data_IF_352821867109
#
_entry.id   IF_352821867109
#
_cell.length_a   1.000
_cell.length_b   1.000
_cell.length_c   1.000
_cell.angle_alpha   90.00
_cell.angle_beta   90.00
_cell.angle_gamma   90.00
#
_symmetry.space_group_name_H-M   'P 1'
#
loop_
_entity.id
_entity.type
_entity.pdbx_description
1 polymer ?
#
# COMPACT_ATOMS: atom_id res chain seq x y z
N UNK A 1 14.29 -20.87 32.02
CA UNK A 1 15.44 -20.60 31.01
C UNK A 1 15.73 -19.03 31.40
N UNK A 2 16.90 -18.52 30.57
CA UNK A 2 17.72 -17.12 31.19
C UNK A 2 17.65 -16.46 29.87
N UNK A 3 17.27 -14.97 29.90
CA UNK A 3 17.17 -14.00 28.73
C UNK A 3 17.41 -14.50 27.74
N UNK A 4 18.37 -15.09 27.34
CA UNK A 4 19.30 -16.00 25.72
C UNK A 4 18.08 -16.43 25.61
N UNK A 5 18.03 -17.59 26.16
CA UNK A 5 17.00 -18.45 25.76
C UNK A 5 15.27 -18.34 25.32
N UNK A 6 15.07 -17.27 26.43
CA UNK A 6 13.76 -16.80 26.02
C UNK A 6 13.49 -16.24 24.95
N UNK A 7 14.56 -15.73 24.47
CA UNK A 7 14.72 -14.71 23.29
C UNK A 7 15.06 -16.04 22.04
N UNK A 8 15.71 -16.63 22.39
CA UNK A 8 15.59 -17.74 20.75
C UNK A 8 14.22 -18.57 20.69
N UNK A 9 13.63 -18.62 21.87
CA UNK A 9 12.59 -19.68 21.76
C UNK A 9 11.45 -18.18 21.33
N UNK A 10 11.50 -17.43 21.72
CA UNK A 10 10.44 -16.28 20.96
C UNK A 10 10.68 -16.14 19.68
N UNK A 11 11.74 -16.06 19.43
CA UNK A 11 12.04 -15.67 17.70
C UNK A 11 11.25 -16.88 17.01
N UNK A 12 11.77 -18.09 17.41
CA UNK A 12 11.27 -19.80 16.39
C UNK A 12 9.86 -19.80 17.07
N UNK A 13 9.04 -19.46 18.10
CA UNK A 13 7.53 -19.25 17.74
C UNK A 13 7.08 -18.47 16.79
N UNK A 14 7.63 -17.00 16.91
CA UNK A 14 7.43 -16.18 15.69
C UNK A 14 7.53 -16.45 14.24
N UNK A 15 8.70 -16.95 14.16
CA UNK A 15 8.99 -17.65 12.78
C UNK A 15 8.19 -19.19 12.64
N UNK A 16 6.87 -19.38 13.00
CA UNK A 16 6.33 -19.99 13.24
C UNK A 16 4.89 -19.58 13.53
N UNK A 17 4.50 -18.39 12.79
CA UNK A 17 3.19 -17.72 12.87
C UNK A 17 2.35 -17.82 14.72
N UNK A 18 3.29 -17.97 15.24
CA UNK A 18 2.72 -17.93 16.83
C UNK A 18 3.17 -16.97 17.46
N UNK A 19 2.54 -15.73 17.14
CA UNK A 19 2.91 -14.51 17.70
C UNK A 19 2.16 -14.06 19.05
N UNK A 20 1.71 -15.19 19.26
CA UNK A 20 1.39 -15.20 21.03
C UNK A 20 2.40 -15.59 22.08
N UNK A 21 2.62 -16.74 21.56
CA UNK A 21 3.85 -17.27 22.10
C UNK A 21 5.15 -16.39 22.14
N UNK A 22 5.16 -16.07 21.19
CA UNK A 22 6.18 -14.70 20.67
C UNK A 22 6.16 -13.74 22.01
N UNK A 23 5.45 -13.49 21.87
CA UNK A 23 4.42 -12.07 22.78
C UNK A 23 4.97 -12.35 23.85
N UNK A 24 4.74 -13.67 24.48
CA UNK A 24 4.77 -13.65 26.15
C UNK A 24 6.28 -14.10 26.55
N UNK A 25 7.04 -14.47 25.55
CA UNK A 25 8.35 -15.00 25.45
C UNK A 25 9.23 -13.87 25.92
N UNK A 26 8.65 -13.41 25.02
CA UNK A 26 9.55 -11.83 25.44
C UNK A 26 9.60 -10.90 26.67
N UNK A 27 7.90 -10.64 26.56
CA UNK A 27 7.42 -10.26 28.18
C UNK A 27 8.32 -11.08 29.26
N UNK A 28 8.80 -12.12 28.83
CA UNK A 28 8.91 -12.75 30.12
C UNK A 28 10.77 -12.41 29.97
N UNK A 29 11.36 -12.50 28.99
CA UNK A 29 12.64 -12.12 29.17
C UNK A 29 12.77 -10.74 29.47
N UNK A 30 11.32 -9.64 29.45
CA UNK A 30 11.73 -8.17 29.73
C UNK A 30 11.58 -8.35 31.35
N UNK A 31 10.92 -9.54 31.73
CA UNK A 31 11.06 -9.31 33.66
C UNK A 31 12.10 -9.86 34.14
N UNK A 32 13.11 -10.37 33.41
CA UNK A 32 14.23 -10.52 33.82
C UNK A 32 15.31 -9.47 33.22
N UNK A 33 15.00 -8.89 32.08
CA UNK A 33 16.25 -7.21 32.18
C UNK A 33 15.10 -6.48 31.30
N UNK A 34 14.07 -5.45 32.26
CA UNK A 34 13.37 -4.48 31.44
C UNK A 34 14.01 -3.33 31.17
N UNK A 35 15.37 -3.45 30.47
CA UNK A 35 16.01 -2.54 29.68
C UNK A 35 16.91 -3.00 28.69
N UNK A 36 16.58 -4.42 28.47
CA UNK A 36 17.44 -4.84 27.20
C UNK A 36 16.58 -4.19 25.76
N UNK A 37 17.30 -3.44 25.28
CA UNK A 37 16.67 -2.88 23.61
C UNK A 37 16.81 -3.68 22.69
N UNK A 38 17.30 -4.57 22.91
CA UNK A 38 17.14 -5.75 21.78
C UNK A 38 15.63 -6.27 21.88
N UNK A 39 15.50 -7.02 23.44
CA UNK A 39 13.77 -7.77 23.86
C UNK A 39 13.05 -6.48 22.93
N UNK A 40 13.31 -5.01 23.88
CA UNK A 40 12.37 -3.93 23.63
C UNK A 40 12.05 -4.21 22.34
N UNK A 41 12.87 -3.73 21.31
CA UNK A 41 12.97 -3.37 19.80
C UNK A 41 12.03 -4.82 19.43
N UNK A 42 12.56 -5.78 19.70
CA UNK A 42 11.75 -7.26 18.93
C UNK A 42 10.16 -6.98 19.27
N UNK A 43 9.74 -7.00 20.02
CA UNK A 43 8.41 -6.67 20.29
C UNK A 43 7.80 -5.45 19.86
N UNK A 44 8.48 -4.34 19.95
CA UNK A 44 8.11 -3.16 19.04
C UNK A 44 7.84 -3.33 17.66
N UNK A 45 8.60 -4.28 17.04
CA UNK A 45 8.27 -4.86 15.84
C UNK A 45 7.51 -5.93 15.66
N UNK A 46 7.57 -6.73 16.81
CA UNK A 46 6.28 -7.65 16.85
C UNK A 46 5.10 -7.10 17.09
N UNK A 47 4.55 -6.32 17.39
CA UNK A 47 3.31 -4.93 17.25
C UNK A 47 2.56 -4.27 16.17
N UNK A 48 4.11 -3.22 15.15
CA UNK A 48 4.03 -3.26 14.11
C UNK A 48 3.13 -4.41 13.11
N UNK A 49 4.10 -5.58 13.05
CA UNK A 49 3.25 -6.67 12.32
C UNK A 49 1.91 -7.20 12.76
N UNK A 50 1.15 -6.76 13.85
CA UNK A 50 0.12 -7.31 14.15
C UNK A 50 -0.74 -5.72 14.29
N UNK A 51 -0.51 -4.91 13.69
CA UNK A 51 -1.01 -3.47 13.50
C UNK A 51 -1.68 -2.95 14.81
N UNK A 52 -0.95 -3.65 15.67
CA UNK A 52 -0.48 -2.82 17.29
C UNK A 52 0.63 -1.20 17.31
N UNK A 53 -0.08 -0.19 17.16
CA UNK A 53 0.34 0.61 16.40
C UNK A 53 1.17 1.69 17.87
N UNK A 54 0.15 1.52 19.05
CA UNK A 54 0.00 2.30 19.99
C UNK A 54 1.05 1.33 21.26
N UNK A 55 1.44 0.19 21.18
CA UNK A 55 2.36 -0.36 21.99
C UNK A 55 3.71 -0.60 20.60
N UNK A 56 3.82 -0.61 19.45
CA UNK A 56 5.06 -0.38 18.63
C UNK A 56 5.72 0.97 18.78
N UNK A 57 5.05 2.04 19.31
CA UNK A 57 5.45 3.49 18.99
C UNK A 57 5.88 3.43 20.97
N UNK A 58 5.63 2.89 21.71
CA UNK A 58 5.72 3.13 23.34
C UNK A 58 7.08 1.82 23.15
N UNK A 59 7.02 0.84 22.69
CA UNK A 59 8.12 0.01 22.50
C UNK A 59 9.43 0.70 21.91
N UNK A 60 9.56 1.39 20.82
CA UNK A 60 10.56 2.31 20.06
C UNK A 60 10.87 3.29 20.80
N UNK A 61 9.90 3.98 22.05
CA UNK A 61 10.30 4.92 22.14
C UNK A 61 11.19 4.87 23.64
N UNK A 62 11.20 3.56 24.04
CA UNK A 62 12.11 2.72 25.12
C UNK A 62 13.65 2.75 24.45
N UNK A 63 13.21 1.71 23.34
CA UNK A 63 14.73 1.94 22.78
C UNK A 63 15.94 2.81 22.37
N UNK A 64 15.01 3.72 21.35
CA UNK A 64 15.75 5.22 21.27
C UNK A 64 15.77 5.82 22.60
N UNK A 65 15.21 5.52 24.09
CA UNK A 65 15.82 6.29 25.39
C UNK A 65 17.34 5.92 25.63
N UNK A 66 17.36 4.45 25.29
CA UNK A 66 18.33 3.43 26.01
C UNK A 66 19.57 3.72 24.66
N UNK A 67 19.07 3.74 23.62
CA UNK A 67 20.40 3.88 22.54
C UNK A 67 19.74 4.83 21.41
N UNK A 68 20.19 5.81 21.82
CA UNK A 68 19.59 7.08 20.71
C UNK A 68 20.26 7.31 19.22
N UNK A 69 21.51 6.96 19.03
CA UNK A 69 21.80 5.74 17.62
C UNK A 69 21.38 4.91 16.90
N UNK A 70 20.27 4.37 17.67
CA UNK A 70 19.39 2.99 16.80
C UNK A 70 18.40 3.45 15.90
N UNK A 71 19.08 3.44 14.95
CA UNK A 71 18.71 4.16 13.60
C UNK A 71 17.21 3.61 13.01
N UNK A 72 17.47 1.88 13.60
CA UNK A 72 16.36 1.38 12.78
C UNK A 72 14.69 1.49 14.26
N UNK A 73 15.16 1.39 15.37
CA UNK A 73 14.25 2.09 16.40
C UNK A 73 13.85 3.30 15.76
N UNK A 74 14.38 4.64 15.52
CA UNK A 74 13.60 5.91 14.80
C UNK A 74 12.60 5.51 13.70
N UNK A 75 13.46 4.66 12.68
CA UNK A 75 12.27 4.47 11.51
C UNK A 75 10.67 3.56 12.18
N UNK A 76 10.83 2.91 12.83
CA UNK A 76 10.12 1.90 13.33
C UNK A 76 9.19 2.99 14.29
N UNK A 77 9.85 3.86 15.03
CA UNK A 77 9.00 4.71 15.26
C UNK A 77 8.17 5.92 14.80
N UNK A 78 8.51 6.48 13.72
CA UNK A 78 8.25 7.10 12.78
C UNK A 78 6.98 6.42 11.46
N UNK A 79 7.20 5.32 11.55
CA UNK A 79 5.86 4.58 11.19
C UNK A 79 4.92 4.72 12.15
N UNK A 80 5.08 3.96 13.37
CA UNK A 80 4.55 3.81 14.31
C UNK A 80 3.38 5.09 14.47
N UNK A 81 4.20 6.26 14.54
CA UNK A 81 4.06 7.30 15.12
C UNK A 81 2.58 8.10 13.99
N UNK A 82 3.53 7.92 12.88
CA UNK A 82 2.52 8.23 11.35
C UNK A 82 1.02 7.27 11.25
N UNK A 83 1.23 5.97 11.40
CA UNK A 83 -0.09 5.28 11.65
C UNK A 83 -0.90 5.85 12.56
N UNK A 84 -0.52 6.27 13.96
CA UNK A 84 -1.42 6.80 14.85
C UNK A 84 -1.66 8.57 14.98
N UNK A 85 -1.30 8.76 13.38
CA UNK A 85 -1.33 10.21 13.59
C UNK A 85 -0.43 11.02 14.68
N UNK A 86 0.43 10.64 15.38
CA UNK A 86 1.08 11.45 16.42
C UNK A 86 2.09 12.45 15.92
N UNK A 87 2.07 13.52 14.63
CA UNK A 87 2.71 14.35 13.94
C UNK A 87 3.62 14.73 14.61
N UNK A 88 3.57 15.31 15.39
CA UNK A 88 4.87 15.44 16.52
C UNK A 88 5.84 14.32 16.43
N UNK A 89 5.27 13.03 17.38
CA UNK A 89 6.72 12.25 17.46
C UNK A 89 6.96 11.85 15.94
N UNK A 90 6.00 11.35 14.72
CA UNK A 90 6.53 11.36 13.31
C UNK A 90 7.33 12.51 12.89
N UNK A 91 7.43 13.35 13.03
CA UNK A 91 8.49 14.43 12.82
C UNK A 91 9.63 14.28 13.59
N UNK A 92 9.80 14.33 14.84
CA UNK A 92 10.76 13.84 15.38
C UNK A 92 11.58 12.52 15.12
N UNK A 93 11.23 11.60 14.91
CA UNK A 93 11.45 10.77 14.23
C UNK A 93 12.47 10.58 12.90
N UNK A 94 11.56 11.24 11.86
CA UNK A 94 11.93 11.29 10.62
C UNK A 94 12.77 12.44 10.89
N UNK A 95 13.16 13.51 11.36
CA UNK A 95 14.41 14.47 11.59
C UNK A 95 15.65 13.70 11.44
N UNK A 96 15.67 12.48 12.24
CA UNK A 96 16.65 11.61 12.08
C UNK A 96 17.35 11.19 11.24
N UNK A 97 16.58 11.56 10.20
CA UNK A 97 16.71 11.16 8.44
C UNK A 97 17.05 11.95 7.83
N UNK A 98 17.15 13.50 8.40
CA UNK A 98 16.82 14.97 7.38
C UNK A 98 15.85 15.21 6.64
N UNK A 99 14.58 14.12 7.09
CA UNK A 99 13.42 14.44 6.75
C UNK A 99 12.38 15.05 7.60
N UNK A 100 12.07 16.75 7.11
CA UNK A 100 11.59 17.49 7.62
C UNK A 100 9.93 17.25 7.15
N UNK A 101 8.90 17.01 8.30
CA UNK A 101 7.05 17.20 7.68
C UNK A 101 6.86 18.24 8.06
N UNK A 102 6.30 19.20 6.70
CA UNK A 102 5.33 20.34 6.88
C UNK A 102 3.88 20.53 7.89
N UNK A 103 4.35 20.63 9.35
CA UNK A 103 3.37 20.44 10.26
C UNK A 103 2.33 21.59 10.17
N UNK A 104 2.53 22.38 9.62
CA UNK A 104 1.57 23.86 9.14
C UNK A 104 0.21 23.60 8.43
N UNK A 105 0.08 21.99 8.03
CA UNK A 105 -0.89 21.36 7.32
C UNK A 105 -1.04 20.26 7.53
N UNK A 106 -2.26 19.68 8.16
CA UNK A 106 -2.40 17.88 8.78
C UNK A 106 -3.40 17.34 7.61
N UNK A 107 -3.12 15.89 7.53
CA UNK A 107 -2.15 15.36 7.78
C UNK A 107 -0.65 15.57 6.37
N UNK A 108 0.60 15.62 7.27
CA UNK A 108 1.47 16.26 6.33
C UNK A 108 1.85 15.46 5.35
N UNK A 109 2.02 16.24 3.97
CA UNK A 109 2.53 15.77 2.92
C UNK A 109 3.83 16.81 2.70
N UNK A 110 4.89 15.08 2.03
CA UNK A 110 5.93 15.99 1.43
C UNK A 110 5.34 16.00 -0.24
N UNK A 111 6.32 16.85 -0.90
CA UNK A 111 6.22 16.95 -2.65
C UNK A 111 5.93 15.65 -3.01
N UNK A 112 4.93 15.48 -3.81
CA UNK A 112 4.63 14.47 -4.75
C UNK A 112 5.53 13.75 -5.09
N UNK A 113 5.96 12.17 -4.87
CA UNK A 113 7.07 11.45 -6.00
C UNK A 113 6.59 10.42 -6.05
N UNK A 114 6.57 9.99 -7.36
CA UNK A 114 6.37 8.29 -7.70
C UNK A 114 6.46 7.54 -6.82
N UNK A 115 5.93 6.19 -6.51
CA UNK A 115 6.12 5.43 -5.57
C UNK A 115 5.73 3.80 -6.10
N UNK A 116 6.01 3.18 -5.50
CA UNK A 116 5.48 1.46 -5.81
C UNK A 116 5.37 0.87 -4.67
N UNK A 117 4.60 -0.01 -4.12
CA UNK A 117 4.45 -0.64 -3.24
C UNK A 117 3.33 -2.24 -3.40
N UNK A 118 3.66 -3.19 -2.26
CA UNK A 118 3.43 -4.09 -2.57
C UNK A 118 2.58 -4.74 -1.51
N UNK A 119 1.05 -4.86 -2.18
CA UNK A 119 -0.28 -5.62 -1.41
C UNK A 119 -0.45 -6.69 -1.72
N UNK A 120 -0.27 -7.53 -0.49
CA UNK A 120 -0.69 -8.92 -0.22
C UNK A 120 -2.06 -8.87 0.42
N UNK A 121 -2.99 -9.98 -0.42
CA UNK A 121 -4.27 -10.39 -0.20
C UNK A 121 -4.66 -12.06 -0.29
N UNK A 122 -4.18 -12.65 0.81
CA UNK A 122 -3.82 -13.52 1.08
C UNK A 122 -2.90 -14.17 0.32
N UNK A 123 -3.09 -15.08 -0.68
CA UNK A 123 -2.25 -15.45 -1.71
C UNK A 123 -1.69 -14.56 -2.87
N UNK A 124 -2.69 -13.95 -3.16
CA UNK A 124 -2.60 -12.95 -4.22
C UNK A 124 -1.40 -11.29 -3.78
N UNK A 125 -0.70 -11.43 -4.95
CA UNK A 125 0.43 -10.30 -4.76
C UNK A 125 0.59 -9.29 -5.51
N UNK A 126 0.51 -8.30 -5.92
CA UNK A 126 0.39 -7.15 -6.61
C UNK A 126 1.22 -6.16 -6.30
N UNK A 127 1.61 -5.11 -7.13
CA UNK A 127 2.20 -4.23 -7.04
C UNK A 127 1.78 -3.14 -7.81
N UNK A 128 1.38 -1.99 -6.65
CA UNK A 128 0.73 -0.92 -7.22
C UNK A 128 1.21 0.70 -6.99
N UNK A 129 1.22 1.35 -8.00
CA UNK A 129 2.18 2.50 -8.30
C UNK A 129 0.96 3.42 -7.52
N UNK A 130 1.76 4.56 -6.89
CA UNK A 130 1.31 5.84 -6.18
C UNK A 130 2.19 6.92 -5.84
N UNK A 131 1.07 7.82 -5.57
CA UNK A 131 2.13 9.00 -4.86
C UNK A 131 2.65 8.54 -3.20
N UNK A 132 3.79 9.08 -3.42
CA UNK A 132 4.38 8.92 -1.68
C UNK A 132 4.54 10.60 -1.09
N UNK A 133 3.77 10.20 -0.13
CA UNK A 133 3.20 11.23 0.67
C UNK A 133 4.07 11.28 2.08
N UNK A 134 4.88 10.58 2.53
CA UNK A 134 5.92 10.95 3.42
C UNK A 134 6.63 9.48 3.33
N UNK A 135 7.38 9.17 4.25
CA UNK A 135 8.40 7.68 4.32
C UNK A 135 7.76 6.33 4.39
N UNK A 136 6.28 6.45 5.20
CA UNK A 136 5.49 5.57 5.76
C UNK A 136 4.05 5.92 4.85
N UNK A 137 3.89 6.61 4.21
CA UNK A 137 2.66 6.44 3.44
C UNK A 137 2.62 6.79 1.64
N UNK A 138 1.91 5.89 0.87
CA UNK A 138 1.77 6.37 -0.35
C UNK A 138 0.45 6.03 -0.60
N UNK A 139 -0.19 7.02 -1.09
CA UNK A 139 -1.44 7.53 -2.09
C UNK A 139 -1.61 6.42 -3.31
N UNK A 140 -2.36 5.40 -3.95
CA UNK A 140 -2.76 4.53 -4.54
C UNK A 140 -3.03 5.59 -5.94
N UNK A 141 -2.57 5.55 -6.93
CA UNK A 141 -2.83 6.61 -8.36
C UNK A 141 -3.06 5.84 -9.43
N UNK A 142 -3.10 4.15 -9.45
CA UNK A 142 -3.60 3.34 -10.36
C UNK A 142 -5.10 3.05 -10.05
N UNK A 143 -5.64 2.87 -10.72
CA UNK A 143 -7.56 1.80 -10.53
C UNK A 143 -6.88 0.54 -10.28
N UNK A 144 -6.70 -0.52 -9.70
CA UNK A 144 -6.00 -1.72 -9.00
C UNK A 144 -7.31 -2.75 -9.82
N UNK A 145 -7.39 -4.05 -9.74
CA UNK A 145 -7.72 -4.96 -9.85
C UNK A 145 -8.43 -5.15 -8.33
N UNK A 146 -9.97 -5.06 -8.37
CA UNK A 146 -10.70 -5.83 -7.37
C UNK A 146 -10.47 -6.33 -6.15
N UNK A 147 -9.48 -7.83 -6.53
CA UNK A 147 -9.01 -8.96 -6.13
C UNK A 147 -8.02 -8.55 -4.91
N UNK A 148 -7.24 -7.53 -5.05
CA UNK A 148 -6.14 -6.76 -4.41
C UNK A 148 -7.13 -6.54 -3.47
N UNK A 149 -7.76 -6.09 -2.77
CA UNK A 149 -8.80 -5.52 -1.69
C UNK A 149 -8.47 -3.53 -1.43
N UNK A 150 -7.25 -3.43 -2.22
CA UNK A 150 -7.02 -1.68 -2.45
C UNK A 150 -7.65 -0.99 -3.53
N UNK A 151 -8.47 0.15 -3.32
CA UNK A 151 -8.86 0.92 -4.39
C UNK A 151 -7.85 2.10 -5.08
N UNK A 152 -8.50 2.69 -5.89
CA UNK A 152 -7.57 4.30 -5.94
C UNK A 152 -7.79 5.09 -5.49
N UNK A 153 -7.15 5.77 -4.59
CA UNK A 153 -7.12 6.91 -3.46
C UNK A 153 -6.56 6.49 -2.26
N UNK A 154 -6.48 5.43 -2.00
CA UNK A 154 -6.52 4.40 -0.78
C UNK A 154 -4.98 5.13 -0.34
N UNK A 155 -4.49 5.35 0.84
CA UNK A 155 -3.60 5.74 1.76
C UNK A 155 -3.33 4.64 2.10
N UNK A 156 -1.93 3.89 1.88
CA UNK A 156 -0.86 2.32 2.28
C UNK A 156 -0.33 3.22 3.38
N UNK A 157 0.19 2.29 4.85
CA UNK A 157 0.82 2.50 5.43
C UNK A 157 1.68 1.39 4.26
N UNK A 158 3.57 1.75 4.45
CA UNK A 158 4.35 0.56 4.18
C UNK A 158 5.71 0.97 4.82
N UNK A 159 6.32 -0.37 4.71
CA UNK A 159 8.08 -0.34 5.39
C UNK A 159 8.67 0.49 4.28
N UNK A 160 9.89 1.07 4.96
CA UNK A 160 10.96 1.54 4.46
C UNK A 160 11.93 0.65 2.96
N UNK A 161 11.83 -0.72 3.58
CA UNK A 161 12.89 -1.75 3.15
C UNK A 161 12.30 -1.60 1.62
N UNK A 162 12.63 -1.26 0.65
CA UNK A 162 12.21 -1.84 -0.83
C UNK A 162 12.99 -2.98 -1.37
N UNK A 163 11.72 -4.02 -1.72
CA UNK A 163 12.16 -5.11 -2.02
C UNK A 163 11.76 -5.42 -2.90
N UNK A 164 13.08 -5.05 -3.99
CA UNK A 164 13.04 -5.29 -5.49
C UNK A 164 12.59 -4.15 -5.80
N UNK A 165 12.83 -3.87 -7.30
CA UNK A 165 12.33 -2.84 -8.33
C UNK A 165 11.43 -3.01 -8.93
N UNK A 166 10.57 -1.64 -9.53
CA UNK A 166 9.66 -1.65 -10.53
C UNK A 166 10.52 -0.62 -11.70
N UNK A 167 10.32 -0.55 -13.27
CA UNK A 167 10.50 0.13 -13.93
C UNK A 167 9.16 1.29 -14.23
N UNK A 168 8.61 1.70 -14.02
CA UNK A 168 7.72 2.87 -14.62
C UNK A 168 8.28 3.94 -15.23
N UNK A 169 7.39 4.32 -16.34
CA UNK A 169 8.05 5.50 -17.55
C UNK A 169 9.90 5.78 -17.47
N UNK A 170 10.38 4.57 -17.56
CA UNK A 170 11.84 5.03 -17.41
C UNK A 170 12.58 5.29 -16.03
N UNK A 171 12.05 5.56 -14.76
CA UNK A 171 12.49 5.47 -13.77
C UNK A 171 12.25 4.16 -12.99
N UNK A 172 13.57 3.94 -12.12
CA UNK A 172 13.31 2.47 -11.15
C UNK A 172 12.99 3.09 -10.30
N UNK A 173 11.61 2.70 -9.42
CA UNK A 173 11.26 2.60 -8.06
C UNK A 173 11.67 1.56 -7.37
N UNK A 174 11.88 1.96 -6.26
CA UNK A 174 12.00 0.70 -5.46
C UNK A 174 10.63 0.04 -4.72
N UNK A 175 10.18 -0.97 -4.42
CA UNK A 175 9.27 -1.69 -4.06
C UNK A 175 9.09 -1.85 -2.60
N UNK A 176 7.95 -1.28 -1.58
CA UNK A 176 7.62 -1.07 -0.61
C UNK A 176 6.67 -2.15 0.00
N UNK A 177 7.05 -2.75 0.85
CA UNK A 177 6.00 -3.82 1.46
C UNK A 177 4.67 -2.97 2.42
N UNK A 178 3.00 -3.05 1.79
CA UNK A 178 1.98 -2.57 2.47
C UNK A 178 2.15 -3.28 3.82
N UNK A 179 1.66 -2.14 4.74
CA UNK A 179 1.79 -2.90 5.74
C UNK A 179 -0.09 -3.01 6.22
N UNK A 180 -0.18 -1.98 6.35
CA UNK A 180 -2.01 -2.03 6.06
C UNK A 180 -2.54 -0.78 5.59
N UNK A 181 -4.05 -0.55 5.80
CA UNK A 181 -4.36 0.54 4.89
C UNK A 181 -4.38 1.48 5.91
N UNK A 182 -4.33 2.98 6.34
CA UNK A 182 -4.46 3.65 6.50
C UNK A 182 -5.09 4.69 6.34
N UNK A 183 -6.08 5.07 5.31
CA UNK A 183 -7.20 5.72 4.76
C UNK A 183 -7.75 5.39 3.85
N UNK A 184 -8.74 4.70 3.61
CA UNK A 184 -9.60 4.24 3.13
C UNK A 184 -10.63 5.48 1.89
N UNK A 185 -10.07 5.04 0.61
CA UNK A 185 -10.74 6.22 -0.19
C UNK A 185 -12.92 6.17 -0.45
N UNK A 186 -13.02 7.70 -0.84
CA UNK A 186 -14.65 7.36 -1.03
C UNK A 186 -14.59 6.58 -2.71
N UNK A 187 -13.87 6.12 -3.18
CA UNK A 187 -14.12 5.50 -4.50
C UNK A 187 -14.24 4.34 -4.72
N UNK A 188 -15.65 4.25 -5.35
CA UNK A 188 -15.66 2.70 -5.46
C UNK A 188 -14.94 2.81 -6.91
N UNK A 189 -14.89 1.04 -7.08
CA UNK A 189 -14.21 0.65 -8.39
C UNK A 189 -14.70 -0.31 -9.12
N UNK A 190 -15.42 0.37 -10.55
CA UNK A 190 -16.59 -0.05 -11.27
C UNK A 190 -15.66 -0.83 -12.55
N UNK A 191 -16.17 -1.91 -12.96
CA UNK A 191 -15.50 -3.01 -13.68
C UNK A 191 -16.28 -3.36 -14.88
N UNK A 192 -15.64 -2.42 -15.90
CA UNK A 192 -16.37 -2.36 -17.02
C UNK A 192 -15.83 -3.89 -18.03
N UNK A 193 -16.42 -5.07 -19.06
CA UNK A 193 -16.39 -5.45 -20.04
C UNK A 193 -16.92 -4.92 -21.21
N UNK A 194 -16.57 -4.65 -22.48
CA UNK A 194 -16.50 -4.18 -23.31
C UNK A 194 -15.83 -5.22 -24.74
N UNK A 195 -16.20 -5.37 -25.60
CA UNK A 195 -15.68 -5.69 -27.06
C UNK A 195 -14.72 -3.94 -27.63
N UNK A 196 -13.93 -4.05 -27.79
CA UNK A 196 -13.77 -3.01 -28.34
C UNK A 196 -12.50 -3.45 -29.59
N UNK A 197 -12.82 -2.88 -30.70
CA UNK A 197 -12.11 -3.63 -32.00
C UNK A 197 -11.08 -3.00 -32.45
N UNK A 198 -10.80 -1.85 -31.47
CA UNK A 198 -9.01 -1.38 -31.67
C UNK A 198 -8.64 -0.65 -30.88
N UNK A 199 -7.15 -0.30 -30.56
CA UNK A 199 -6.28 0.44 -29.81
C UNK A 199 -7.26 1.92 -29.70
N UNK A 200 -7.34 2.75 -30.80
CA UNK A 200 -8.06 3.78 -30.80
C UNK A 200 -9.28 4.04 -30.29
N UNK A 201 -10.12 3.14 -30.40
CA UNK A 201 -11.45 3.25 -29.72
C UNK A 201 -11.20 3.40 -27.96
N UNK A 202 -10.36 2.29 -27.64
CA UNK A 202 -10.25 2.40 -26.17
C UNK A 202 -8.95 4.14 -25.62
N UNK A 203 -8.15 4.39 -26.67
CA UNK A 203 -7.93 5.91 -26.21
C UNK A 203 -8.45 6.63 -26.40
N UNK A 204 -9.66 6.59 -27.13
CA UNK A 204 -10.85 7.74 -26.91
C UNK A 204 -11.87 7.37 -25.73
N UNK A 205 -11.88 6.27 -25.29
CA UNK A 205 -12.48 5.83 -23.66
C UNK A 205 -11.21 6.84 -22.55
N UNK A 206 -10.26 6.67 -22.64
CA UNK A 206 -8.92 6.91 -21.77
C UNK A 206 -9.25 8.72 -22.00
N UNK A 207 -8.91 9.46 -22.92
CA UNK A 207 -9.37 10.85 -23.28
C UNK A 207 -10.36 10.89 -22.95
N UNK A 208 -11.44 10.42 -22.78
CA UNK A 208 -12.85 11.08 -22.33
C UNK A 208 -13.02 11.09 -21.05
N UNK A 209 -12.20 9.74 -20.36
CA UNK A 209 -12.05 9.97 -18.81
C UNK A 209 -11.42 10.62 -18.12
N UNK A 210 -10.07 11.40 -18.82
CA UNK A 210 -8.92 12.03 -18.43
C UNK A 210 -9.97 13.78 -18.61
N UNK A 211 -10.62 13.42 -19.59
CA UNK A 211 -10.93 15.19 -19.05
C UNK A 211 -11.89 15.76 -18.00
N UNK A 212 -12.78 14.23 -18.19
CA UNK A 212 -13.62 14.06 -17.17
C UNK A 212 -13.56 13.87 -15.73
N UNK A 213 -12.06 13.77 -15.44
CA UNK A 213 -11.09 13.52 -14.06
C UNK A 213 -11.38 12.23 -13.39
N UNK A 214 -11.66 10.56 -14.08
CA UNK A 214 -12.05 9.83 -13.52
C UNK A 214 -10.71 8.47 -14.30
N UNK A 215 -10.49 8.39 -13.02
CA UNK A 215 -9.12 7.61 -13.14
C UNK A 215 -9.96 6.30 -13.81
N UNK A 216 -9.04 5.87 -14.72
CA UNK A 216 -9.06 4.41 -15.32
C UNK A 216 -7.76 3.51 -15.45
N UNK A 217 -8.11 2.39 -15.45
CA UNK A 217 -7.32 1.76 -15.55
C UNK A 217 -7.74 0.70 -16.86
N UNK A 218 -6.93 0.32 -17.78
CA UNK A 218 -7.57 -1.07 -18.88
C UNK A 218 -6.36 -2.08 -18.45
N UNK A 219 -6.89 -3.43 -17.61
CA UNK A 219 -6.22 -4.50 -17.18
C UNK A 219 -6.19 -5.66 -18.19
N UNK A 220 -6.29 -5.24 -19.58
CA UNK A 220 -6.44 -6.42 -20.74
C UNK A 220 -6.92 -7.42 -20.30
N UNK A 221 -6.89 -8.60 -20.99
CA UNK A 221 -7.34 -9.93 -20.77
C UNK A 221 -6.48 -10.64 -19.69
N UNK A 222 -5.66 -9.93 -18.52
CA UNK A 222 -5.58 -10.28 -17.47
C UNK A 222 -4.00 -10.01 -17.10
N UNK A 223 -3.20 -8.99 -17.73
CA UNK A 223 -1.91 -8.55 -17.49
C UNK A 223 -1.35 -8.23 -15.68
N UNK A 224 -1.54 -8.61 -14.60
CA UNK A 224 -0.54 -8.38 -13.43
C UNK A 224 0.72 -8.15 -13.86
N UNK A 225 1.14 -6.82 -13.45
CA UNK A 225 2.23 -7.09 -13.03
C UNK A 225 3.08 -7.46 -12.19
N UNK A 226 3.32 -8.78 -12.83
CA UNK A 226 4.18 -9.87 -12.22
C UNK A 226 5.12 -9.26 -12.52
N UNK A 227 6.17 -8.35 -11.14
CA UNK A 227 7.27 -8.06 -11.07
C UNK A 227 8.33 -9.53 -11.78
N UNK A 228 8.79 -9.20 -12.82
CA UNK A 228 9.87 -10.20 -13.27
C UNK A 228 10.72 -11.15 -11.49
N UNK A 229 10.23 -12.02 -11.32
CA UNK A 229 11.82 -12.81 -10.63
C UNK A 229 13.13 -13.05 -11.27
N UNK A 230 13.62 -12.02 -10.89
CA UNK A 230 15.35 -12.15 -11.60
C UNK A 230 15.41 -12.16 -13.18
N UNK A 231 15.58 -10.89 -14.16
CA UNK A 231 16.19 -10.40 -15.19
C UNK A 231 15.47 -10.96 -16.24
N UNK A 232 13.76 -11.14 -16.36
CA UNK A 232 13.06 -11.27 -17.29
C UNK A 232 12.95 -10.41 -18.17
N UNK A 233 12.90 -9.88 -19.64
CA UNK A 233 12.11 -8.85 -20.10
C UNK A 233 11.30 -8.63 -19.85
N UNK A 234 10.32 -7.28 -20.50
CA UNK A 234 8.48 -7.25 -20.32
C UNK A 234 8.69 -8.63 -21.91
N UNK A 235 7.54 -8.96 -21.71
CA UNK A 235 6.60 -9.67 -22.72
C UNK A 235 6.53 -8.50 -24.18
N UNK A 236 6.68 -9.19 -25.49
CA UNK A 236 6.55 -8.40 -26.66
C UNK A 236 5.14 -8.19 -26.18
N UNK A 237 4.50 -6.73 -26.54
CA UNK A 237 3.20 -6.39 -26.71
C UNK A 237 2.38 -6.67 -27.48
N UNK A 238 1.30 -8.01 -26.46
CA UNK A 238 0.53 -9.17 -27.24
C UNK A 238 -0.17 -8.37 -28.06
N UNK A 239 -0.60 -9.41 -28.81
CA UNK A 239 -1.81 -9.17 -30.00
C UNK A 239 -3.34 -8.35 -29.46
N UNK A 240 -3.56 -7.55 -30.35
CA UNK A 240 -4.85 -6.93 -29.10
C UNK A 240 -5.84 -7.35 -29.21
N UNK A 241 -6.21 -7.72 -28.04
CA UNK A 241 -7.20 -8.30 -27.86
C UNK A 241 -8.52 -7.24 -27.58
N UNK A 242 -9.25 -7.74 -28.15
CA UNK A 242 -10.90 -7.07 -28.14
C UNK A 242 -11.58 -7.24 -27.07
N UNK A 243 -11.84 -8.38 -26.38
CA UNK A 243 -12.20 -8.36 -25.04
C UNK A 243 -11.52 -7.62 -24.10
N UNK A 244 -12.27 -6.57 -23.82
CA UNK A 244 -11.24 -5.55 -22.68
C UNK A 244 -12.30 -5.52 -21.45
N UNK A 245 -11.06 -5.89 -20.18
CA UNK A 245 -11.37 -5.48 -18.36
C UNK A 245 -11.30 -3.94 -18.55
N UNK A 246 -11.81 -2.97 -17.82
CA UNK A 246 -11.39 -1.56 -17.50
C UNK A 246 -12.06 -1.55 -16.15
N UNK A 247 -11.34 -1.09 -15.34
CA UNK A 247 -11.30 -0.34 -13.66
C UNK A 247 -11.53 0.72 -14.11
N UNK A 248 -12.60 1.84 -13.52
CA UNK A 248 -13.09 2.96 -13.25
C UNK A 248 -13.00 3.58 -11.94
N UNK A 249 -12.56 4.30 -11.65
CA UNK A 249 -12.78 4.82 -9.74
C UNK A 249 -13.66 6.18 -10.11
N UNK A 250 -14.80 5.90 -9.40
CA UNK A 250 -15.58 7.16 -8.88
C UNK A 250 -16.24 7.38 -7.39
N UNK A 251 -16.16 8.38 -7.44
CA UNK A 251 -17.52 7.99 -6.29
C UNK A 251 -18.88 8.27 -5.92
N UNK A 252 -19.75 8.13 -7.24
CA UNK A 252 -20.86 8.22 -7.30
C UNK A 252 -21.28 7.74 -9.41
N UNK A 253 -22.10 6.94 -9.31
CA UNK A 253 -22.69 5.94 -10.36
C UNK A 253 -22.87 7.45 -11.65
N UNK A 254 -23.32 8.51 -11.87
CA UNK A 254 -23.51 8.88 -12.49
C UNK A 254 -22.37 9.58 -14.08
N UNK A 255 -20.53 10.67 -13.08
CA UNK A 255 -20.05 10.12 -13.73
C UNK A 255 -19.56 8.96 -14.77
N UNK A 256 -19.74 7.88 -14.76
CA UNK A 256 -19.29 7.11 -14.60
C UNK A 256 -20.50 6.31 -16.30
N UNK A 257 -21.68 6.48 -15.52
CA UNK A 257 -23.01 6.78 -16.99
C UNK A 257 -22.77 8.15 -17.95
N UNK A 258 -22.05 8.59 -17.50
CA UNK A 258 -22.04 9.96 -18.73
C UNK A 258 -20.79 9.64 -19.14
N UNK A 259 -19.45 9.14 -19.10
CA UNK A 259 -18.63 8.53 -19.83
C UNK A 259 -19.33 7.44 -21.05
N UNK A 260 -19.43 6.49 -20.19
CA UNK A 260 -20.32 5.29 -21.34
C UNK A 260 -21.22 5.91 -22.64
N UNK A 261 -21.96 6.64 -22.24
CA UNK A 261 -22.91 7.47 -22.97
C UNK A 261 -21.86 7.79 -24.01
N UNK A 262 -20.75 9.16 -24.14
CA UNK A 262 -19.87 9.45 -24.16
C UNK A 262 -19.14 9.07 -25.17
N UNK A 263 -18.78 7.90 -24.60
CA UNK A 263 -17.93 6.47 -25.13
C UNK A 263 -18.51 5.98 -26.70
N UNK A 264 -19.39 5.95 -26.22
CA UNK A 264 -20.80 4.77 -27.38
C UNK A 264 -21.80 6.25 -28.32
N UNK A 265 -21.23 7.11 -28.24
CA UNK A 265 -21.71 8.25 -29.19
C UNK A 265 -20.15 8.16 -29.89
N UNK A 266 -19.19 8.82 -29.60
CA UNK A 266 -17.55 8.61 -30.09
C UNK A 266 -17.78 7.26 -30.76
N UNK A 267 -17.89 6.13 -30.53
CA UNK A 267 -17.52 5.00 -31.02
C UNK A 267 -18.59 3.97 -30.89
N UNK A 268 -19.36 4.24 -31.96
CA UNK A 268 -20.66 3.00 -31.90
C UNK A 268 -20.87 1.75 -32.17
N UNK A 269 -19.57 1.37 -32.90
CA UNK A 269 -19.41 0.02 -32.55
C UNK A 269 -18.52 -0.99 -31.46
N UNK A 270 -18.38 -0.20 -30.22
CA UNK A 270 -18.11 -0.63 -28.92
C UNK A 270 -19.34 -1.40 -28.70
N UNK A 271 -18.90 -2.85 -28.09
CA UNK A 271 -20.06 -3.39 -27.39
C UNK A 271 -20.29 -3.78 -26.26
N UNK A 272 -20.55 -2.88 -25.10
CA UNK A 272 -20.64 -2.90 -23.78
C UNK A 272 -21.07 -4.44 -22.88
N UNK A 273 -20.97 -4.88 -22.61
CA UNK A 273 -21.64 -6.30 -21.86
C UNK A 273 -22.06 -6.32 -20.89
N UNK A 274 -21.31 -5.74 -20.09
CA UNK A 274 -21.29 -5.81 -18.48
C UNK A 274 -20.57 -4.32 -17.85
N UNK A 275 -21.38 -3.68 -17.16
CA UNK A 275 -21.24 -2.78 -16.09
C UNK A 275 -21.06 -2.97 -14.76
N UNK A 276 -20.73 -3.04 -13.61
CA UNK A 276 -20.76 -3.50 -12.31
C UNK A 276 -19.81 -2.76 -11.40
N UNK A 277 -20.28 -2.15 -10.36
CA UNK A 277 -19.45 -2.25 -8.77
C UNK A 277 -19.03 -3.37 -8.44
N UNK A 278 -17.60 -3.52 -8.09
CA UNK A 278 -16.43 -4.42 -7.67
C UNK A 278 -16.40 -4.47 -6.08
N UNK A 279 -15.89 -3.34 -5.80
CA UNK A 279 -15.29 -2.87 -4.88
C UNK A 279 -16.20 -1.45 -4.19
N UNK A 280 -16.90 -1.23 -2.86
CA UNK A 280 -17.25 0.28 -2.76
C UNK A 280 -16.52 0.34 -1.39
N UNK A 281 -16.40 1.59 -0.66
CA UNK A 281 -15.79 2.01 0.31
C UNK A 281 -16.10 1.41 1.57
N UNK A 282 -17.42 0.74 1.41
CA UNK A 282 -18.26 0.46 2.54
C UNK A 282 -17.62 -1.19 2.72
N UNK A 283 -16.85 -1.74 1.93
CA UNK A 283 -16.12 -3.33 1.65
C UNK A 283 -14.93 -3.23 2.35
N UNK A 284 -14.29 -2.20 2.83
CA UNK A 284 -13.57 -2.10 4.26
C UNK A 284 -14.04 -2.31 4.45
N UNK A 285 -13.58 -3.62 5.83
CA UNK A 285 -13.63 -4.80 7.02
C UNK A 285 -13.15 -3.23 8.03
N UNK A 286 -13.51 -3.23 8.87
CA UNK A 286 -13.10 -1.81 10.29
C UNK A 286 -11.78 -1.55 9.79
N UNK A 287 -11.65 -0.53 8.85
CA UNK A 287 -10.74 0.00 9.53
C UNK A 287 -10.49 0.52 11.26
N UNK A 288 -9.60 0.44 11.49
CA UNK A 288 -9.83 0.60 13.15
C UNK A 288 -8.95 2.12 12.97
N UNK A 289 -10.06 2.74 13.82
CA UNK A 289 -9.64 4.20 14.14
C UNK A 289 -9.19 4.33 15.35
#
# INVERSE_FOLDING_TARGET
MNTSELKTAAHAAWDEDNEQDAEALFKQALAIDGQDPQTLFDLALLYKFQDRWAEALDFNRKVVAIKPDDTAAWWNLGIAATALSDWTSAAQAWQVFDITLPLESLPPALPAAAAAVRVRNGKQIDVLLGERLDPARVRVTQVPLPDCGVRYGDILLNDGLGNGVVTHQGIELPVREVLSTWAVSNHATYVLEAVVESKAQLDTLVELAARAGLPLQDWGGKVRYVLPTEGKHAPAEPEWQKVREIGIAAEDDQPVADLLDAWLAACPEVDIREVYVALTPDDAGEAHA
#
